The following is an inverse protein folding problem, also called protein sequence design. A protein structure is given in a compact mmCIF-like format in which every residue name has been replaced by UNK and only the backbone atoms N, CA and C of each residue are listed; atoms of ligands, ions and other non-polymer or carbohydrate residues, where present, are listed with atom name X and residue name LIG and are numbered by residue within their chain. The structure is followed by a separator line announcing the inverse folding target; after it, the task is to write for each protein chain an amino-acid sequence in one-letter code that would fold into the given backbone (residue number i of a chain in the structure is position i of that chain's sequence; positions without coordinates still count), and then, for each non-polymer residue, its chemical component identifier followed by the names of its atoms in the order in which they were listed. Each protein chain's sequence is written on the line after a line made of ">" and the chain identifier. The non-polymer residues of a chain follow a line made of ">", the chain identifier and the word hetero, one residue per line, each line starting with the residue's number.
data_IF_952228014918
#
_entry.id   IF_952228014918
#
_cell.length_a   1.000
_cell.length_b   1.000
_cell.length_c   1.000
_cell.angle_alpha   90.00
_cell.angle_beta   90.00
_cell.angle_gamma   90.00
#
_symmetry.space_group_name_H-M   'P 1'
#
loop_
_entity.id
_entity.type
_entity.pdbx_description
1 polymer ?
#
# COMPACT_ATOMS: atom_id res chain seq x y z
N UNK A 1 -25.66 1.21 7.01
CA UNK A 1 -24.23 0.76 6.66
C UNK A 1 -24.22 -0.39 5.75
N UNK A 2 -24.46 0.11 4.59
CA UNK A 2 -24.64 -1.20 3.80
C UNK A 2 -24.88 -0.86 2.48
N UNK A 3 -24.02 -0.51 1.68
CA UNK A 3 -24.06 0.26 0.07
C UNK A 3 -22.79 -0.14 -0.34
N UNK A 4 -21.59 -0.31 0.55
CA UNK A 4 -20.51 -0.98 -0.11
C UNK A 4 -19.06 -1.74 0.85
N UNK A 5 -19.44 -2.93 0.54
CA UNK A 5 -18.45 -3.92 1.52
C UNK A 5 -16.67 -2.99 1.04
N UNK A 6 -16.50 -3.59 2.41
CA UNK A 6 -15.10 -2.95 2.92
C UNK A 6 -14.03 -3.40 1.65
N UNK A 7 -12.94 -2.76 0.99
CA UNK A 7 -12.31 -3.12 -0.28
C UNK A 7 -11.40 -4.49 0.04
N UNK A 8 -11.27 -4.76 1.89
CA UNK A 8 -10.56 -5.61 2.58
C UNK A 8 -11.27 -6.67 2.21
N UNK A 9 -12.70 -6.47 1.69
CA UNK A 9 -13.32 -7.86 1.81
C UNK A 9 -13.37 -8.02 -0.17
N UNK A 10 -13.67 -7.28 -0.20
CA UNK A 10 -14.04 -6.70 -2.00
C UNK A 10 -12.60 -7.19 -2.71
N UNK A 11 -12.08 -6.33 -2.74
CA UNK A 11 -10.66 -6.57 -3.14
C UNK A 11 -9.04 -7.60 -3.22
N UNK A 12 -9.58 -7.79 -1.68
CA UNK A 12 -8.59 -8.38 -1.37
C UNK A 12 -8.17 -10.07 -1.52
N UNK A 13 -9.24 -10.54 -2.15
CA UNK A 13 -8.59 -11.87 -3.13
C UNK A 13 -8.22 -11.60 -4.49
N UNK A 14 -8.54 -10.77 -5.12
CA UNK A 14 -8.04 -10.44 -6.60
C UNK A 14 -6.48 -10.14 -6.11
N UNK A 15 -5.95 -8.57 -5.49
CA UNK A 15 -4.75 -8.69 -5.06
C UNK A 15 -4.28 -9.51 -4.37
N UNK A 16 -4.79 -10.23 -3.70
CA UNK A 16 -4.27 -11.65 -2.18
C UNK A 16 -4.24 -12.69 -3.20
N UNK A 17 -4.80 -12.93 -4.45
CA UNK A 17 -3.72 -14.10 -5.09
C UNK A 17 -2.77 -13.67 -6.49
N UNK A 18 -2.10 -12.06 -6.79
CA UNK A 18 -1.27 -12.02 -7.20
C UNK A 18 0.04 -11.74 -6.16
N UNK A 19 -0.19 -11.24 -4.96
CA UNK A 19 1.13 -10.80 -3.84
C UNK A 19 1.04 -11.75 -3.25
N UNK A 20 0.39 -12.53 -2.57
CA UNK A 20 0.79 -13.99 -1.85
C UNK A 20 0.93 -14.65 -2.59
N UNK A 21 0.65 -15.39 -3.86
CA UNK A 21 1.32 -16.22 -4.30
C UNK A 21 2.44 -16.07 -4.68
N UNK A 22 2.74 -14.87 -5.65
CA UNK A 22 4.35 -14.88 -6.13
C UNK A 22 4.93 -14.67 -4.58
N UNK A 23 4.44 -14.32 -3.59
CA UNK A 23 5.69 -14.27 -2.27
C UNK A 23 5.82 -16.23 -1.80
N UNK A 24 4.78 -16.93 -1.97
CA UNK A 24 4.38 -18.00 -1.24
C UNK A 24 5.27 -19.24 -2.39
N UNK A 25 5.73 -18.56 -3.72
CA UNK A 25 6.44 -19.47 -5.12
C UNK A 25 7.86 -18.51 -4.84
N UNK A 26 8.13 -18.04 -4.00
CA UNK A 26 9.13 -17.28 -4.36
C UNK A 26 9.69 -16.55 -5.93
N UNK A 27 8.79 -16.44 -6.24
CA UNK A 27 8.40 -15.18 -7.59
C UNK A 27 7.79 -13.91 -7.20
N UNK A 28 8.71 -13.57 -6.33
CA UNK A 28 8.49 -11.86 -5.85
C UNK A 28 9.77 -11.37 -7.65
N UNK A 29 8.33 -10.56 -7.94
CA UNK A 29 9.04 -9.83 -9.33
C UNK A 29 9.41 -8.47 -8.62
N UNK A 30 9.94 -8.10 -7.37
CA UNK A 30 10.44 -6.57 -6.92
C UNK A 30 11.68 -7.02 -6.06
N UNK A 31 13.00 -6.49 -6.49
CA UNK A 31 13.79 -6.10 -5.10
C UNK A 31 13.19 -5.48 -3.52
N UNK A 32 14.04 -6.06 -3.05
CA UNK A 32 13.37 -5.62 -1.39
C UNK A 32 14.15 -5.18 -0.86
N UNK A 33 13.96 -3.59 -0.23
CA UNK A 33 14.92 -2.79 0.12
C UNK A 33 16.09 -3.41 1.19
N UNK A 34 17.59 -3.09 1.40
CA UNK A 34 18.59 -3.74 2.09
C UNK A 34 18.16 -3.85 3.69
N UNK A 35 17.09 -3.06 3.94
CA UNK A 35 16.27 -3.09 5.55
C UNK A 35 15.16 -3.81 5.71
N UNK A 36 14.25 -4.35 4.61
CA UNK A 36 13.67 -5.02 5.02
C UNK A 36 14.04 -6.45 5.05
N UNK A 37 13.81 -7.06 6.05
CA UNK A 37 13.87 -8.47 6.70
C UNK A 37 12.59 -9.32 6.03
N UNK A 38 13.09 -11.05 5.57
CA UNK A 38 11.93 -11.59 5.24
C UNK A 38 10.98 -12.00 5.96
N UNK A 39 11.09 -11.56 7.27
CA UNK A 39 10.27 -11.98 8.34
C UNK A 39 8.96 -10.73 8.06
N UNK A 40 9.30 -9.44 7.31
CA UNK A 40 8.37 -8.48 7.01
C UNK A 40 7.25 -8.85 5.91
N UNK A 41 7.97 -9.09 4.53
CA UNK A 41 7.39 -9.83 3.52
C UNK A 41 6.83 -10.77 4.08
N UNK A 42 6.66 -12.04 4.81
CA UNK A 42 5.85 -13.01 4.95
C UNK A 42 4.38 -12.18 5.40
N UNK A 43 4.34 -10.70 6.29
CA UNK A 43 3.17 -10.44 7.30
C UNK A 43 2.90 -9.21 6.41
N UNK A 44 3.21 -8.92 5.59
CA UNK A 44 2.94 -7.53 4.29
C UNK A 44 1.42 -8.08 3.93
N UNK A 45 0.18 -7.28 4.63
CA UNK A 45 -1.13 -7.37 3.98
C UNK A 45 -1.45 -6.68 3.04
N UNK A 46 -1.38 -6.82 1.34
CA UNK A 46 -1.99 -5.72 0.61
C UNK A 46 -3.27 -5.36 0.68
N UNK A 47 -3.43 -4.03 0.60
CA UNK A 47 -4.84 -3.26 0.70
C UNK A 47 -5.30 -2.19 -0.15
N UNK A 48 -4.30 -1.78 -1.22
CA UNK A 48 -4.67 -1.06 -2.27
C UNK A 48 -3.59 -1.06 -2.92
N UNK A 49 -4.13 -1.07 -4.84
CA UNK A 49 -2.98 -1.26 -5.90
C UNK A 49 -3.74 0.30 -6.91
N UNK A 50 -2.41 0.58 -7.15
CA UNK A 50 -2.10 1.87 -8.77
C UNK A 50 -2.52 1.00 -10.33
N UNK A 51 -3.58 1.73 -10.79
CA UNK A 51 -3.23 1.13 -12.38
C UNK A 51 -1.89 1.42 -12.77
N UNK A 52 -0.78 2.06 -12.00
CA UNK A 52 0.53 2.15 -12.50
C UNK A 52 1.41 1.07 -11.83
N UNK A 53 0.73 -0.27 -10.81
CA UNK A 53 1.44 -0.99 -10.34
C UNK A 53 1.85 -0.64 -8.83
N UNK A 54 1.69 0.71 -8.80
CA UNK A 54 2.11 0.39 -7.40
C UNK A 54 1.16 -0.53 -5.98
N UNK A 55 1.47 -1.40 -5.10
CA UNK A 55 1.09 -1.93 -4.34
C UNK A 55 1.00 -1.41 -2.81
N UNK A 56 0.68 -0.99 -2.29
CA UNK A 56 0.23 -0.51 -0.63
C UNK A 56 -0.27 -1.98 -0.08
N UNK A 57 0.75 -1.68 1.52
CA UNK A 57 0.67 -2.99 2.50
C UNK A 57 0.75 -2.65 3.74
N UNK A 58 0.02 -3.25 4.30
CA UNK A 58 0.08 -2.88 5.80
C UNK A 58 1.13 -4.16 6.28
N UNK A 59 2.06 -3.71 7.48
CA UNK A 59 2.99 -4.66 8.10
C UNK A 59 2.01 -5.11 9.05
N UNK A 60 1.37 -6.69 8.98
CA UNK A 60 0.58 -6.66 10.36
C UNK A 60 1.53 -6.98 12.25
N UNK A 61 2.69 -6.94 12.01
CA UNK A 61 3.70 -7.27 13.15
C UNK A 61 3.95 -6.05 13.45
N UNK A 62 3.55 -4.99 12.95
CA UNK A 62 4.31 -3.30 13.13
C UNK A 62 2.85 -2.89 13.98
N UNK A 63 1.48 -4.09 14.43
CA UNK A 63 0.67 -3.14 15.24
C UNK A 63 0.49 -2.39 16.02
N UNK A 64 0.94 -1.15 15.93
CA UNK A 64 0.86 -0.34 17.19
C UNK A 64 -0.83 0.14 18.12
N UNK A 65 -0.80 -0.47 19.56
CA UNK A 65 -1.90 -0.51 20.18
C UNK A 65 -2.25 1.11 20.36
N UNK A 66 -1.61 1.92 20.44
CA UNK A 66 -1.81 3.58 21.03
C UNK A 66 -2.29 4.38 19.65
N UNK A 67 -2.49 3.70 18.42
CA UNK A 67 -3.33 4.66 17.48
C UNK A 67 -3.99 3.77 16.40
N UNK A 68 -4.08 2.07 16.64
CA UNK A 68 -4.89 1.19 16.39
C UNK A 68 -4.51 0.89 14.71
N UNK A 69 -3.05 1.54 14.91
CA UNK A 69 -2.46 1.54 13.31
C UNK A 69 -1.38 0.52 12.95
N UNK A 70 -0.87 0.41 11.71
CA UNK A 70 0.43 -0.52 11.18
C UNK A 70 0.76 0.36 10.22
N UNK A 71 2.26 0.15 10.04
CA UNK A 71 3.18 0.72 9.03
C UNK A 71 2.85 0.23 8.01
N UNK A 72 2.58 0.99 7.37
CA UNK A 72 2.70 1.34 5.39
C UNK A 72 4.08 0.84 4.45
N UNK A 73 3.70 -0.25 4.21
CA UNK A 73 4.55 -0.26 3.19
C UNK A 73 4.29 -0.04 1.48
N UNK A 74 4.88 0.26 0.05
CA UNK A 74 4.90 0.54 -0.74
C UNK A 74 5.73 0.04 -1.66
N UNK A 75 5.69 -0.58 -2.96
CA UNK A 75 6.36 -0.73 -4.23
C UNK A 75 6.25 0.51 -4.88
N UNK A 76 7.88 0.60 -5.41
CA UNK A 76 7.80 1.83 -6.25
C UNK A 76 7.20 1.27 -7.26
N UNK A 77 7.14 3.00 -8.47
CA UNK A 77 6.35 3.44 -9.51
C UNK A 77 6.93 1.91 -10.71
N UNK A 78 8.40 1.53 -10.77
CA UNK A 78 8.57 0.61 -11.48
C UNK A 78 8.91 -0.67 -10.55
N UNK A 79 7.96 -0.95 -9.58
CA UNK A 79 7.53 -2.37 -8.62
C UNK A 79 9.09 -2.60 -8.40
N UNK A 80 10.25 -1.79 -8.32
CA UNK A 80 11.78 -2.48 -8.29
C UNK A 80 11.56 -2.49 -7.05
N UNK A 81 11.58 -1.12 -5.81
CA UNK A 81 11.74 -1.75 -4.23
C UNK A 81 10.72 -1.43 -4.14
N UNK A 82 10.68 -2.21 -2.55
CA UNK A 82 9.26 -2.45 -1.51
C UNK A 82 10.03 -2.00 -0.26
N UNK A 83 9.48 -0.65 0.15
CA UNK A 83 9.78 0.72 1.20
C UNK A 83 9.06 0.77 2.43
N UNK A 84 9.42 0.83 3.55
CA UNK A 84 8.16 1.52 4.31
C UNK A 84 8.08 3.06 3.69
N UNK A 85 6.80 3.51 4.25
CA UNK A 85 6.21 4.86 3.54
C UNK A 85 5.91 5.85 4.69
N UNK A 86 5.12 4.88 5.85
CA UNK A 86 4.67 6.04 6.93
C UNK A 86 4.12 4.73 7.91
N UNK A 87 4.01 5.14 9.07
CA UNK A 87 3.75 4.11 10.17
C UNK A 87 2.15 4.34 10.69
N UNK A 88 1.60 4.92 9.50
CA UNK A 88 0.07 4.53 9.65
C UNK A 88 -0.76 5.19 8.55
N UNK A 89 -2.09 5.33 8.16
CA UNK A 89 -2.79 5.66 7.82
C UNK A 89 -2.93 7.36 7.55
N UNK A 90 -2.73 7.90 8.35
CA UNK A 90 -2.85 9.46 8.07
C UNK A 90 -1.59 10.20 7.79
N UNK A 91 -0.63 9.34 8.36
CA UNK A 91 1.01 10.10 7.70
C UNK A 91 0.91 10.10 6.51
N UNK A 92 0.39 8.25 5.76
CA UNK A 92 0.23 8.40 4.53
C UNK A 92 0.12 9.54 3.89
N UNK A 93 -1.38 9.83 3.74
CA UNK A 93 -2.39 10.49 3.49
C UNK A 93 -1.75 12.20 3.21
N UNK A 94 -1.42 12.49 4.76
CA UNK A 94 -0.32 13.51 4.64
C UNK A 94 0.70 14.03 3.81
N UNK A 95 1.24 12.86 3.73
CA UNK A 95 2.54 12.94 2.76
C UNK A 95 2.06 13.26 1.31
N UNK A 96 1.12 12.04 0.52
CA UNK A 96 0.86 12.26 -0.16
C UNK A 96 0.35 12.97 -0.86
N UNK A 97 -0.44 13.76 -0.02
CA UNK A 97 -1.27 15.07 -0.35
C UNK A 97 -1.10 16.61 0.01
N UNK A 98 0.65 16.40 0.34
CA UNK A 98 1.39 17.62 0.85
C UNK A 98 1.85 18.32 0.01
N UNK A 99 2.31 19.22 -0.47
CA UNK A 99 3.08 20.41 -1.78
C UNK A 99 4.65 19.94 -1.52
N UNK A 100 4.93 19.53 -0.17
CA UNK A 100 6.49 19.72 0.06
C UNK A 100 6.90 18.36 -0.04
N UNK A 101 6.02 16.98 0.26
CA UNK A 101 6.37 15.87 1.06
C UNK A 101 6.10 15.01 0.00
N UNK A 102 5.23 15.05 -0.92
CA UNK A 102 4.55 14.18 -2.21
C UNK A 102 5.46 13.24 -2.57
N UNK A 103 6.54 14.11 -3.12
CA UNK A 103 7.84 13.54 -3.68
C UNK A 103 9.11 12.52 -3.29
N UNK A 104 8.52 12.27 -2.20
CA UNK A 104 9.27 11.15 -1.08
C UNK A 104 8.40 10.33 -1.71
N UNK A 105 7.42 10.12 -2.16
CA UNK A 105 6.77 8.83 -2.53
C UNK A 105 6.23 8.64 -4.07
N UNK A 106 6.27 10.02 -4.45
CA UNK A 106 5.47 9.74 -5.47
C UNK A 106 6.64 10.86 -6.41
N UNK A 107 7.75 10.48 -6.84
CA UNK A 107 8.95 11.15 -7.38
C UNK A 107 8.45 12.02 -8.57
N UNK A 108 7.87 11.10 -9.45
CA UNK A 108 7.26 11.56 -11.14
C UNK A 108 6.33 12.44 -11.47
N UNK A 109 5.42 12.52 -9.68
CA UNK A 109 4.18 13.46 -10.04
C UNK A 109 4.84 15.13 -10.05
N UNK A 110 3.98 15.68 -10.96
CA UNK A 110 3.98 16.92 -10.53
C UNK A 110 2.98 17.71 -9.84
N UNK A 111 2.70 17.39 -9.18
CA UNK A 111 1.42 17.96 -8.13
C UNK A 111 1.08 16.74 -6.90
N UNK A 112 0.95 17.49 -5.89
CA UNK A 112 0.10 16.16 -4.96
C UNK A 112 -0.76 15.76 -5.35
N UNK A 113 -1.40 14.58 -4.75
CA UNK A 113 -2.58 13.99 -4.78
C UNK A 113 -3.91 14.93 -3.97
N UNK A 114 -4.92 15.24 -4.94
CA UNK A 114 -5.63 15.36 -3.58
C UNK A 114 -6.31 14.85 -2.78
N UNK A 115 -6.61 16.11 -1.81
CA UNK A 115 -7.44 15.58 0.17
C UNK A 115 -8.82 15.06 -0.06
N UNK A 116 -9.39 14.59 -1.83
CA UNK A 116 -10.45 14.20 -1.85
C UNK A 116 -10.47 12.80 -1.36
N UNK A 117 -11.48 12.54 -1.24
CA UNK A 117 -12.15 10.58 -1.91
C UNK A 117 -13.15 10.55 -2.71
N UNK A 118 -13.00 10.14 -3.69
CA UNK A 118 -14.53 9.65 -4.80
C UNK A 118 -14.86 8.40 -4.53
N UNK A 119 -15.44 7.73 -4.35
CA UNK A 119 -16.32 6.31 -4.18
C UNK A 119 -16.08 5.72 -5.62
N UNK A 120 -15.55 5.03 -5.91
CA UNK A 120 -16.21 4.24 -7.31
C UNK A 120 -16.82 3.97 -7.11
N UNK A 121 -17.66 4.86 -8.16
CA UNK A 121 -19.47 4.26 -8.75
C UNK A 121 -18.94 2.87 -9.52
N UNK A 122 -20.14 1.56 -8.43
CA UNK A 122 -20.02 0.36 -9.24
C UNK A 122 -20.98 0.47 -10.37
N UNK A 123 -20.29 -0.18 -11.58
CA UNK A 123 -21.19 0.21 -12.75
C UNK A 123 -22.35 -1.29 -12.79
N UNK A 124 -23.25 -0.73 -12.52
CA UNK A 124 -24.38 -1.71 -12.57
C UNK A 124 -24.64 -2.33 -13.95
#
# INVERSE_FOLDING_TARGET
>A
MSEHGDSIFIRSDEIRSTYYEDVVNGDIWFEVAADISLSTLKNLYPFASSDNGEYLFWDINSYNKEDDEMDIYMTDFRSIELRKVASNLNEFIDKITDVNRYKELLPFSIQPLPRIFKVLNLVV
#
